data_IF_802105290079
#
_entry.id   IF_802105290079
#
_cell.length_a   1.000
_cell.length_b   1.000
_cell.length_c   1.000
_cell.angle_alpha   90.00
_cell.angle_beta   90.00
_cell.angle_gamma   90.00
#
_symmetry.space_group_name_H-M   'P 1'
#
loop_
_entity.id
_entity.type
_entity.pdbx_description
1 polymer ?
#
# COMPACT_ATOMS: atom_id res chain seq x y z
N UNK A 1 1.99 -9.89 -23.62
CA UNK A 1 2.97 -9.22 -22.29
C UNK A 1 2.53 -10.62 -21.29
N UNK A 2 3.21 -10.90 -20.49
CA UNK A 2 3.46 -12.23 -19.45
C UNK A 2 3.55 -11.48 -18.27
N UNK A 3 2.62 -11.89 -17.05
CA UNK A 3 2.85 -11.55 -15.89
C UNK A 3 4.24 -11.80 -15.31
N UNK A 4 4.69 -13.10 -15.76
CA UNK A 4 6.39 -13.62 -15.41
C UNK A 4 6.99 -12.59 -15.76
N UNK A 5 7.15 -12.28 -16.61
CA UNK A 5 8.20 -11.32 -17.00
C UNK A 5 8.73 -9.80 -16.44
N UNK A 6 7.55 -9.89 -16.10
CA UNK A 6 7.47 -7.91 -15.82
C UNK A 6 7.69 -8.32 -13.70
N UNK A 7 7.04 -9.82 -13.21
CA UNK A 7 7.50 -9.57 -12.38
C UNK A 7 8.96 -10.07 -11.82
N UNK A 8 9.63 -11.18 -13.05
CA UNK A 8 11.48 -11.46 -12.84
C UNK A 8 11.73 -9.77 -12.97
N UNK A 9 11.45 -9.20 -13.34
CA UNK A 9 12.07 -7.68 -13.52
C UNK A 9 11.98 -6.88 -12.46
N UNK A 10 10.86 -7.30 -11.96
CA UNK A 10 10.19 -5.95 -11.07
C UNK A 10 9.54 -7.42 -9.57
N UNK A 11 10.59 -7.91 -8.74
CA UNK A 11 9.98 -8.89 -7.62
C UNK A 11 9.17 -7.97 -6.62
N UNK A 12 9.18 -6.78 -6.63
CA UNK A 12 8.80 -5.97 -5.44
C UNK A 12 6.64 -5.74 -5.72
N UNK A 13 6.58 -6.34 -6.90
CA UNK A 13 5.44 -6.97 -7.51
C UNK A 13 4.59 -7.94 -6.89
N UNK A 14 5.36 -8.58 -6.43
CA UNK A 14 4.78 -9.57 -5.65
C UNK A 14 3.76 -9.34 -4.60
N UNK A 15 3.56 -8.44 -3.67
CA UNK A 15 3.13 -8.14 -2.91
C UNK A 15 1.40 -7.64 -3.32
N UNK A 16 2.05 -6.67 -4.84
CA UNK A 16 0.54 -6.16 -5.71
C UNK A 16 0.05 -7.50 -5.96
N UNK A 17 0.25 -8.45 -6.23
CA UNK A 17 -0.42 -9.36 -7.33
C UNK A 17 -0.87 -10.17 -6.66
N UNK A 18 -0.45 -10.49 -5.32
CA UNK A 18 -0.28 -11.38 -4.41
C UNK A 18 -2.06 -10.79 -3.60
N UNK A 19 -2.39 -9.65 -3.88
CA UNK A 19 -3.50 -8.89 -3.28
C UNK A 19 -4.58 -9.40 -3.72
N UNK A 20 -4.55 -9.72 -5.34
CA UNK A 20 -5.39 -9.56 -6.30
C UNK A 20 -5.64 -11.21 -6.09
N UNK A 21 -4.93 -11.93 -5.74
CA UNK A 21 -5.50 -13.53 -5.41
C UNK A 21 -4.64 -14.11 -6.33
N UNK A 22 -3.41 -13.51 -7.02
CA UNK A 22 -2.49 -13.98 -8.08
C UNK A 22 -1.14 -14.39 -7.29
N UNK A 23 -0.88 -15.44 -7.27
CA UNK A 23 0.28 -16.18 -6.46
C UNK A 23 1.71 -16.48 -7.87
N UNK A 24 2.47 -16.64 -7.30
CA UNK A 24 3.84 -17.51 -8.06
C UNK A 24 3.57 -18.81 -8.73
N UNK A 25 4.60 -19.16 -9.69
CA UNK A 25 3.79 -19.96 -10.43
C UNK A 25 3.07 -19.74 -11.50
N UNK A 26 3.52 -18.46 -12.61
CA UNK A 26 2.87 -17.93 -13.04
C UNK A 26 2.91 -18.57 -14.48
N UNK A 27 3.34 -18.95 -15.10
CA UNK A 27 3.86 -20.10 -16.37
C UNK A 27 4.00 -18.84 -17.47
N UNK A 28 3.63 -19.51 -18.42
CA UNK A 28 3.41 -18.34 -19.56
C UNK A 28 2.34 -17.93 -20.09
N UNK A 29 1.80 -17.53 -18.67
CA UNK A 29 0.00 -17.37 -19.02
C UNK A 29 0.01 -15.11 -19.22
N UNK A 30 -0.66 -15.42 -19.98
CA UNK A 30 -1.14 -13.69 -20.36
C UNK A 30 -1.29 -12.81 -19.26
N UNK A 31 -1.41 -12.00 -19.11
CA UNK A 31 -2.10 -10.47 -17.96
C UNK A 31 -3.52 -11.06 -18.07
N UNK A 32 -3.91 -10.74 -19.27
CA UNK A 32 -5.71 -11.05 -19.53
C UNK A 32 -5.97 -12.42 -19.42
N UNK A 33 -5.03 -13.67 -19.29
CA UNK A 33 -5.72 -15.13 -19.08
C UNK A 33 -5.58 -15.16 -17.51
N UNK A 34 -4.98 -14.93 -16.75
CA UNK A 34 -4.95 -14.78 -15.21
C UNK A 34 -5.87 -14.31 -15.00
N UNK A 35 -6.23 -12.69 -15.20
CA UNK A 35 -7.62 -11.94 -15.07
C UNK A 35 -8.44 -12.42 -14.95
N UNK A 36 -9.02 -12.97 -16.37
CA UNK A 36 -9.99 -14.00 -16.51
C UNK A 36 -10.14 -15.19 -15.44
N UNK A 37 -9.21 -16.11 -15.27
CA UNK A 37 -9.21 -17.27 -14.53
C UNK A 37 -9.26 -16.84 -12.64
N UNK A 38 -9.20 -15.74 -12.70
CA UNK A 38 -9.49 -14.86 -11.18
C UNK A 38 -10.28 -13.92 -11.21
N UNK A 39 -11.55 -13.75 -12.22
CA UNK A 39 -12.29 -12.93 -12.12
C UNK A 39 -12.29 -11.47 -12.12
N UNK A 40 -10.88 -10.80 -12.57
CA UNK A 40 -10.38 -9.64 -12.40
C UNK A 40 -10.73 -8.60 -13.83
N UNK A 41 -11.03 -7.64 -13.08
CA UNK A 41 -11.02 -6.57 -14.10
C UNK A 41 -9.16 -6.24 -15.07
N UNK A 42 -8.94 -6.69 -16.10
CA UNK A 42 -7.78 -6.43 -16.52
C UNK A 42 -7.18 -5.12 -16.24
N UNK A 43 -8.41 -4.08 -17.03
CA UNK A 43 -7.22 -2.60 -17.37
C UNK A 43 -7.04 -2.33 -15.63
N UNK A 44 -8.05 -2.73 -14.51
CA UNK A 44 -8.09 -2.49 -13.22
C UNK A 44 -6.59 -2.76 -12.85
N UNK A 45 -6.12 -4.17 -13.20
CA UNK A 45 -5.16 -4.76 -13.16
C UNK A 45 -3.59 -4.11 -13.14
N UNK A 46 -3.57 -4.00 -14.59
CA UNK A 46 -2.78 -2.86 -15.11
C UNK A 46 -2.66 -1.37 -15.15
N UNK A 47 -3.67 -0.71 -14.29
CA UNK A 47 -3.38 0.39 -13.80
C UNK A 47 -2.68 0.16 -12.56
N UNK A 48 -3.45 -1.12 -11.59
CA UNK A 48 -2.82 -0.53 -9.97
C UNK A 48 -1.06 -1.17 -10.50
N UNK A 49 -0.51 -1.74 -11.49
CA UNK A 49 0.61 -2.50 -11.74
C UNK A 49 1.34 -1.39 -12.18
N UNK A 50 0.78 -0.96 -12.97
CA UNK A 50 1.72 0.98 -13.49
C UNK A 50 2.07 1.98 -12.53
N UNK A 51 0.75 2.04 -11.90
CA UNK A 51 1.53 3.41 -10.70
C UNK A 51 2.13 2.38 -9.54
N UNK A 52 2.17 1.42 -9.41
CA UNK A 52 3.18 1.28 -8.80
C UNK A 52 4.30 0.65 -9.54
N UNK A 53 4.80 0.82 -10.33
CA UNK A 53 6.20 0.71 -11.30
C UNK A 53 6.51 1.91 -11.05
N UNK A 54 6.12 2.69 -12.02
CA UNK A 54 6.67 4.62 -12.21
C UNK A 54 5.64 5.32 -11.44
N UNK A 55 6.28 5.82 -10.28
CA UNK A 55 6.29 6.48 -9.19
C UNK A 55 5.65 7.67 -10.07
N UNK A 56 6.58 8.62 -11.05
CA UNK A 56 6.08 9.43 -11.31
C UNK A 56 5.13 9.50 -12.50
N UNK A 57 4.74 8.29 -12.83
CA UNK A 57 2.95 8.27 -13.26
C UNK A 57 2.10 7.92 -12.56
N UNK A 58 1.11 9.11 -12.89
CA UNK A 58 -0.02 8.51 -11.55
C UNK A 58 -1.48 8.68 -12.80
N UNK A 59 -2.05 7.84 -13.52
CA UNK A 59 -2.97 8.02 -14.14
C UNK A 59 -4.41 8.01 -13.75
N UNK A 60 -4.48 9.37 -13.05
CA UNK A 60 -5.68 10.06 -11.86
C UNK A 60 -7.00 9.74 -12.95
N UNK A 61 -7.09 10.25 -13.90
CA UNK A 61 -8.00 10.37 -15.05
C UNK A 61 -8.92 8.58 -14.91
N UNK A 62 -7.92 7.48 -15.27
CA UNK A 62 -8.32 6.34 -15.37
C UNK A 62 -8.67 6.00 -14.02
N UNK A 63 -8.03 6.03 -12.89
CA UNK A 63 -8.51 5.44 -11.51
C UNK A 63 -9.76 5.83 -11.38
N UNK A 64 -9.92 7.57 -11.93
CA UNK A 64 -11.21 7.72 -11.32
C UNK A 64 -12.66 7.34 -12.03
N UNK A 65 -12.00 6.85 -13.34
CA UNK A 65 -13.39 5.76 -13.78
C UNK A 65 -13.44 4.41 -13.41
N UNK A 66 -13.01 3.65 -12.35
CA UNK A 66 -13.48 2.73 -11.83
C UNK A 66 -13.81 3.05 -11.00
N UNK A 67 -14.89 2.13 -10.26
CA UNK A 67 -16.04 2.19 -9.33
C UNK A 67 -15.55 2.38 -8.01
N UNK A 68 -15.80 2.91 -7.29
CA UNK A 68 -15.47 2.97 -5.58
C UNK A 68 -15.32 1.75 -5.09
N UNK A 69 -16.55 1.35 -5.27
CA UNK A 69 -15.90 -0.36 -4.98
C UNK A 69 -15.02 -1.15 -4.70
N UNK A 70 -14.06 -0.98 -6.57
CA UNK A 70 -13.61 -1.61 -6.53
C UNK A 70 -12.10 -0.99 -5.93
N UNK A 71 -12.00 0.66 -6.04
CA UNK A 71 -11.14 1.09 -4.65
C UNK A 71 -10.82 0.83 -3.84
N UNK A 72 -11.97 0.61 -3.38
CA UNK A 72 -12.60 0.39 -1.94
C UNK A 72 -11.54 -1.01 -1.61
N UNK A 73 -11.92 -2.03 -2.34
CA UNK A 73 -11.89 -3.70 -2.21
C UNK A 73 -10.09 -3.66 -2.12
N UNK A 74 -9.99 -3.00 -3.37
CA UNK A 74 -8.11 -2.65 -3.66
C UNK A 74 -7.44 -2.41 -2.13
N UNK A 75 -8.06 -1.24 -2.02
CA UNK A 75 -7.46 -0.64 -0.06
C UNK A 75 -7.72 -1.47 0.90
N UNK A 76 -8.71 -2.09 0.82
CA UNK A 76 -9.08 -2.73 1.95
C UNK A 76 -8.11 -4.17 1.97
N UNK A 77 -7.96 -5.30 0.84
CA UNK A 77 -7.04 -6.11 0.32
C UNK A 77 -5.51 -5.97 0.91
N UNK A 78 -5.53 -4.63 0.28
CA UNK A 78 -4.07 -3.98 0.81
C UNK A 78 -3.52 -3.82 2.67
N UNK A 79 -4.57 -3.57 3.07
CA UNK A 79 -4.54 -3.71 4.87
C UNK A 79 -4.57 -5.11 5.33
N UNK A 80 -5.61 -5.92 4.67
CA UNK A 80 -5.25 -6.76 5.15
C UNK A 80 -3.83 -7.85 4.37
N UNK A 81 -3.31 -7.36 3.93
CA UNK A 81 -1.85 -7.74 3.82
C UNK A 81 -1.17 -7.12 4.48
N UNK A 82 -0.65 -6.04 4.61
CA UNK A 82 -0.11 -5.50 5.88
C UNK A 82 -0.07 -6.40 7.12
N UNK A 83 -1.16 -6.27 7.89
CA UNK A 83 -1.80 -7.00 8.92
C UNK A 83 -1.33 -8.41 8.80
N UNK A 84 -1.43 -9.43 7.21
CA UNK A 84 -1.43 -10.34 7.46
C UNK A 84 -0.01 -11.30 7.28
N UNK A 85 0.62 -10.36 6.77
CA UNK A 85 2.19 -10.86 5.96
C UNK A 85 3.14 -10.06 6.40
N UNK A 86 2.91 -8.84 5.59
CA UNK A 86 4.09 -7.87 5.68
C UNK A 86 4.78 -7.46 7.25
N UNK A 87 3.76 -7.12 8.04
CA UNK A 87 3.97 -6.54 9.59
C UNK A 87 4.75 -7.87 10.36
N UNK A 88 3.92 -8.81 10.43
CA UNK A 88 4.55 -10.01 10.89
C UNK A 88 5.63 -10.20 10.23
N UNK A 89 6.42 -10.19 9.31
CA UNK A 89 7.02 -10.45 8.31
C UNK A 89 8.79 -9.35 8.75
N UNK A 90 8.31 -8.24 8.61
CA UNK A 90 9.12 -7.20 9.05
C UNK A 90 9.52 -7.62 10.91
N UNK A 91 8.16 -7.79 11.85
CA UNK A 91 8.48 -8.43 13.57
C UNK A 91 9.41 -9.07 13.12
N UNK A 92 9.33 -9.99 12.68
CA UNK A 92 10.26 -11.83 12.70
C UNK A 92 11.68 -11.08 12.27
N UNK A 93 11.53 -10.89 11.19
CA UNK A 93 13.46 -10.51 10.93
C UNK A 93 14.09 -9.50 12.02
N UNK A 94 13.30 -8.35 12.54
CA UNK A 94 13.75 -7.28 13.15
C UNK A 94 13.86 -7.46 14.95
N UNK A 95 12.88 -8.65 15.16
CA UNK A 95 13.27 -9.78 16.53
C UNK A 95 14.28 -11.00 16.17
N UNK A 96 15.17 -10.96 14.96
CA UNK A 96 15.77 -11.83 15.49
C UNK A 96 17.32 -10.75 14.77
N UNK A 97 16.96 -9.56 14.15
CA UNK A 97 18.14 -8.46 14.04
C UNK A 97 18.63 -7.82 15.72
N UNK A 98 17.74 -7.93 16.09
CA UNK A 98 17.75 -6.93 17.71
C UNK A 98 18.48 -8.28 18.71
N UNK A 99 17.66 -9.49 18.66
CA UNK A 99 18.20 -10.84 19.44
C UNK A 99 19.81 -11.29 19.13
N UNK A 100 20.04 -11.56 18.11
CA UNK A 100 20.92 -11.89 17.44
C UNK A 100 22.30 -11.28 17.06
N UNK A 101 22.30 -9.41 17.58
CA UNK A 101 23.17 -8.50 17.65
C UNK A 101 23.73 -8.43 18.98
N UNK A 102 24.56 -7.40 19.32
CA UNK A 102 25.28 -7.00 20.53
C UNK A 102 24.52 -6.87 21.61
N UNK A 103 24.05 -7.97 22.72
CA UNK A 103 23.19 -6.84 23.76
C UNK A 103 24.19 -5.78 24.46
N UNK A 104 22.49 -5.23 24.76
CA UNK A 104 22.43 -3.97 25.13
C UNK A 104 23.24 -2.41 24.35
N UNK A 105 22.58 -3.09 23.28
CA UNK A 105 23.11 -1.71 21.80
C UNK A 105 21.89 -0.77 21.98
N UNK A 106 22.15 0.28 23.02
CA UNK A 106 20.93 1.44 22.95
C UNK A 106 19.88 1.90 21.51
N UNK A 107 20.89 1.67 20.56
CA UNK A 107 20.83 2.23 19.26
C UNK A 107 19.30 1.01 18.57
N UNK A 108 19.52 -0.02 18.96
CA UNK A 108 18.48 -1.15 18.54
C UNK A 108 17.39 -1.35 19.40
N UNK A 109 17.31 -0.76 20.45
CA UNK A 109 16.41 -0.69 21.23
C UNK A 109 15.25 -0.04 20.75
N UNK A 110 16.06 1.49 20.19
CA UNK A 110 15.80 2.42 20.08
C UNK A 110 14.62 2.02 18.37
N UNK A 111 15.25 1.26 17.39
CA UNK A 111 14.49 0.51 16.33
C UNK A 111 13.69 0.07 16.60
N UNK A 112 13.33 -1.03 17.46
CA UNK A 112 12.23 -1.63 18.32
C UNK A 112 11.32 -0.98 18.57
N UNK A 113 11.46 0.45 18.67
CA UNK A 113 10.52 1.04 19.60
C UNK A 113 9.76 2.04 18.62
N UNK A 114 10.74 2.52 17.73
CA UNK A 114 10.24 2.90 16.45
C UNK A 114 9.14 2.53 15.54
N UNK A 115 9.98 0.96 15.41
CA UNK A 115 8.93 -0.19 14.14
C UNK A 115 7.42 -0.23 15.53
N UNK A 116 7.86 -0.46 16.62
CA UNK A 116 6.22 -0.11 17.79
C UNK A 116 5.05 0.95 17.25
N UNK A 117 5.59 1.76 17.43
CA UNK A 117 4.83 2.99 17.25
C UNK A 117 4.49 3.11 15.77
N UNK A 118 5.14 2.77 14.77
CA UNK A 118 5.02 2.68 13.15
C UNK A 118 3.50 1.67 13.29
N UNK A 119 3.94 0.31 13.81
CA UNK A 119 2.69 -0.71 13.77
C UNK A 119 1.65 -0.09 14.36
N UNK A 120 1.62 0.19 15.51
CA UNK A 120 0.65 1.13 16.15
C UNK A 120 -0.29 1.78 15.34
N UNK A 121 0.25 3.19 14.51
CA UNK A 121 -0.01 4.17 14.43
C UNK A 121 -1.02 3.18 13.18
N UNK A 122 -0.36 2.35 11.97
CA UNK A 122 -0.43 1.45 10.73
C UNK A 122 -1.81 0.65 11.19
N UNK A 123 -1.75 0.28 12.12
CA UNK A 123 -3.14 -1.13 12.39
C UNK A 123 -4.27 0.26 13.08
N UNK A 124 -3.98 0.89 13.92
CA UNK A 124 -4.93 2.33 14.17
C UNK A 124 -5.64 3.14 12.99
N UNK A 125 -4.88 3.01 12.12
CA UNK A 125 -5.44 3.69 10.79
C UNK A 125 -6.34 2.34 9.81
N UNK A 126 -6.06 1.39 9.72
CA UNK A 126 -6.57 -0.09 8.79
C UNK A 126 -8.28 -0.02 9.67
N UNK A 127 -7.73 0.14 10.64
CA UNK A 127 -8.96 -0.49 11.76
C UNK A 127 -9.81 1.05 11.47
N UNK A 128 -9.81 1.97 11.97
CA UNK A 128 -10.56 3.85 11.08
C UNK A 128 -10.96 3.24 9.81
N UNK A 129 -10.29 2.82 9.00
CA UNK A 129 -10.56 2.66 7.43
C UNK A 129 -11.61 1.39 7.03
N UNK A 130 -11.26 0.53 7.99
CA UNK A 130 -12.34 -0.78 7.69
C UNK A 130 -13.51 -0.30 8.72
N UNK A 131 -13.73 -0.12 10.26
CA UNK A 131 -15.04 0.54 10.63
C UNK A 131 -15.54 1.67 10.20
N UNK A 132 -14.77 2.69 10.13
CA UNK A 132 -15.70 3.95 9.70
C UNK A 132 -15.31 4.69 8.20
N UNK A 133 -14.24 4.75 7.41
CA UNK A 133 -14.24 5.46 6.55
C UNK A 133 -14.53 4.24 4.70
N UNK A 134 -14.32 3.17 4.88
CA UNK A 134 -14.57 2.72 4.04
C UNK A 134 -16.39 2.78 4.01
N UNK A 135 -16.86 1.89 5.14
CA UNK A 135 -18.34 1.96 5.14
C UNK A 135 -18.69 3.10 4.84
N UNK A 136 -18.78 4.23 5.59
CA UNK A 136 -19.10 5.54 5.05
C UNK A 136 -19.23 5.97 3.51
N UNK A 137 -17.55 5.97 2.64
CA UNK A 137 -17.57 6.01 1.21
C UNK A 137 -18.58 5.07 0.24
N UNK A 138 -18.93 3.91 0.70
CA UNK A 138 -19.44 3.10 0.29
C UNK A 138 -20.94 3.35 0.41
N UNK A 139 -21.08 3.47 1.68
CA UNK A 139 -22.86 4.22 2.10
C UNK A 139 -23.31 5.41 0.81
N UNK A 140 -22.11 6.34 0.92
CA UNK A 140 -22.58 7.69 -0.41
C UNK A 140 -22.51 6.78 -1.97
N UNK A 141 -22.01 6.29 -1.99
CA UNK A 141 -22.35 5.54 -3.49
C UNK A 141 -23.15 4.80 -3.74
N UNK A 142 -23.47 4.07 -2.79
CA UNK A 142 -25.36 3.71 -2.84
C UNK A 142 -26.20 4.58 -2.68
N UNK A 143 -26.53 5.87 -1.93
CA UNK A 143 -27.39 6.67 -2.16
C UNK A 143 -27.42 7.46 -3.33
N UNK A 144 -26.19 7.43 -4.02
CA UNK A 144 -25.99 8.28 -4.96
C UNK A 144 -27.08 7.12 -6.42
N UNK A 145 -27.15 5.89 -6.25
CA UNK A 145 -28.03 5.05 -7.49
C UNK A 145 -27.70 4.57 -8.50
N UNK A 146 -26.82 4.75 -8.90
CA UNK A 146 -25.31 4.56 -10.05
C UNK A 146 -24.25 4.85 -8.97
N UNK A 147 -23.22 3.49 -9.04
CA UNK A 147 -22.26 3.85 -8.90
C UNK A 147 -21.59 4.77 -10.09
N UNK A 148 -20.98 5.65 -10.23
CA UNK A 148 -20.01 6.71 -11.36
C UNK A 148 -19.42 5.93 -12.11
N UNK A 149 -19.73 4.38 -12.64
CA UNK A 149 -19.24 4.26 -13.82
C UNK A 149 -19.19 5.29 -14.96
N UNK A 150 -18.40 5.90 -15.37
CA UNK A 150 -18.48 7.29 -15.99
C UNK A 150 -18.11 8.58 -15.77
N UNK A 151 -17.07 9.29 -15.68
CA UNK A 151 -16.91 10.44 -15.30
C UNK A 151 -17.91 11.85 -14.72
N UNK A 152 -17.47 11.82 -13.76
CA UNK A 152 -17.72 13.25 -12.71
C UNK A 152 -17.33 14.23 -14.05
N UNK A 153 -18.16 14.75 -15.07
CA UNK A 153 -18.08 15.61 -15.72
C UNK A 153 -18.68 17.08 -15.23
N UNK A 154 -17.58 17.47 -14.64
CA UNK A 154 -18.05 19.16 -14.32
C UNK A 154 -17.75 19.29 -12.87
N UNK A 155 -17.41 18.21 -12.19
CA UNK A 155 -16.38 18.61 -10.47
C UNK A 155 -15.01 18.82 -10.69
N UNK A 156 -14.25 19.76 -10.62
CA UNK A 156 -12.98 20.00 -10.38
C UNK A 156 -12.63 19.41 -9.21
N UNK A 157 -12.20 18.18 -9.92
CA UNK A 157 -11.02 17.28 -8.18
C UNK A 157 -9.89 17.90 -8.06
N UNK A 158 -10.04 18.79 -7.55
CA UNK A 158 -9.30 19.37 -6.37
C UNK A 158 -8.09 18.79 -5.63
N UNK A 159 -6.82 18.25 -6.08
CA UNK A 159 -6.06 18.00 -4.87
C UNK A 159 -5.30 18.50 -3.97
N UNK A 160 -6.00 18.75 -3.06
CA UNK A 160 -5.69 19.30 -1.78
C UNK A 160 -4.03 18.82 -1.67
N UNK A 161 -3.22 19.42 -1.81
CA UNK A 161 -1.81 19.48 -1.01
C UNK A 161 -2.30 19.13 0.51
N UNK A 162 -1.53 17.72 0.91
CA UNK A 162 -1.81 17.58 2.51
C UNK A 162 -0.38 17.67 3.10
N UNK A 163 -0.19 18.11 4.29
CA UNK A 163 0.98 17.44 4.76
C UNK A 163 1.18 16.38 5.27
N UNK A 164 2.77 16.55 5.21
CA UNK A 164 3.13 14.70 5.64
C UNK A 164 2.89 13.96 6.21
N UNK A 165 1.89 12.48 5.67
CA UNK A 165 1.79 11.82 5.99
C UNK A 165 2.65 11.08 7.32
N UNK A 166 1.77 10.84 9.12
CA UNK A 166 2.67 10.78 9.68
C UNK A 166 3.38 9.07 9.98
N UNK A 167 2.59 8.63 9.20
CA UNK A 167 3.23 6.67 8.82
C UNK A 167 4.17 6.66 8.22
N UNK A 168 4.24 7.44 6.93
CA UNK A 168 5.22 7.87 6.19
C UNK A 168 6.45 8.74 6.86
N UNK A 169 6.49 9.47 7.59
CA UNK A 169 7.09 10.16 8.05
C UNK A 169 7.82 8.98 9.39
N UNK A 170 7.40 7.90 9.77
CA UNK A 170 7.85 7.18 10.86
C UNK A 170 8.47 6.66 10.53
N UNK A 171 8.36 5.70 9.08
CA UNK A 171 9.14 4.93 8.29
C UNK A 171 10.29 5.51 7.78
N UNK A 172 10.34 6.64 7.70
CA UNK A 172 11.45 7.74 6.71
C UNK A 172 12.75 8.02 8.08
N UNK A 173 11.85 8.26 9.22
CA UNK A 173 12.48 8.13 10.65
C UNK A 173 13.24 7.04 11.00
N UNK A 174 12.44 5.57 11.19
CA UNK A 174 13.10 4.29 11.37
C UNK A 174 14.41 4.12 10.07
N UNK A 175 14.18 4.31 9.02
CA UNK A 175 14.94 4.19 8.04
C UNK A 175 16.57 4.86 8.38
N UNK A 176 16.08 6.34 8.37
CA UNK A 176 17.52 7.37 8.67
C UNK A 176 17.96 7.11 10.01
N UNK A 177 17.27 6.34 11.02
CA UNK A 177 17.81 6.13 12.32
C UNK A 177 18.92 4.88 12.10
N UNK A 178 18.21 3.78 11.23
CA UNK A 178 19.22 2.71 10.90
C UNK A 178 20.41 2.47 9.51
N UNK A 179 20.23 3.79 9.09
CA UNK A 179 20.88 4.27 8.13
C UNK A 179 22.46 4.72 8.95
N UNK A 180 21.75 5.77 9.64
CA UNK A 180 22.93 7.21 10.14
C UNK A 180 23.57 7.00 11.46
N UNK A 181 22.70 6.12 12.23
CA UNK A 181 22.81 6.12 13.67
C UNK A 181 23.27 4.61 14.41
N UNK A 182 22.93 3.57 13.64
CA UNK A 182 23.27 2.21 13.91
C UNK A 182 24.88 2.68 14.24
N UNK A 183 25.32 1.80 14.87
CA UNK A 183 27.26 1.57 15.46
C UNK A 183 27.15 0.72 16.66
N UNK A 184 28.68 0.23 16.47
CA UNK A 184 28.97 -0.98 17.29
C UNK A 184 28.69 -2.39 16.38
N UNK A 185 29.04 -3.33 17.23
CA UNK A 185 29.10 -4.83 16.04
C UNK A 185 27.29 -5.50 16.14
N UNK A 186 26.97 -6.11 15.31
CA UNK A 186 25.67 -6.12 14.64
C UNK A 186 25.50 -7.04 13.70
N UNK A 187 25.04 -7.84 13.76
CA UNK A 187 24.29 -8.98 12.40
C UNK A 187 23.85 -8.20 11.26
N UNK A 188 24.99 -7.88 10.22
CA UNK A 188 25.00 -7.28 8.55
C UNK A 188 24.17 -7.57 8.04
N UNK A 189 23.84 -9.05 7.95
CA UNK A 189 22.78 -9.91 7.45
C UNK A 189 21.21 -9.44 7.34
N UNK A 190 21.41 -9.46 8.72
CA UNK A 190 19.94 -9.19 9.41
C UNK A 190 19.28 -7.68 9.38
N UNK A 191 20.51 -7.11 9.05
CA UNK A 191 20.49 -5.54 9.20
C UNK A 191 19.81 -5.03 7.98
N UNK A 192 20.78 -5.66 6.73
CA UNK A 192 20.00 -5.64 5.42
C UNK A 192 18.79 -6.26 4.90
N UNK A 193 18.75 -7.34 6.00
CA UNK A 193 17.43 -7.80 5.62
C UNK A 193 15.59 -7.20 6.31
N UNK A 194 16.31 -6.19 7.40
CA UNK A 194 14.92 -5.60 7.97
C UNK A 194 14.77 -4.20 7.12
N UNK A 195 15.87 -3.86 6.49
CA UNK A 195 16.11 -2.59 5.96
C UNK A 195 15.44 -2.36 4.86
N UNK A 196 15.76 -3.54 3.84
CA UNK A 196 15.36 -4.25 2.57
C UNK A 196 13.87 -4.43 2.81
N UNK A 197 13.32 -4.68 4.16
CA UNK A 197 11.65 -4.61 4.32
C UNK A 197 11.26 -3.38 4.51
N UNK A 198 11.97 -2.83 5.28
CA UNK A 198 11.39 -1.33 5.64
C UNK A 198 10.90 -0.49 4.63
N UNK A 199 12.12 -0.98 3.60
CA UNK A 199 11.94 0.47 2.33
C UNK A 199 10.79 -0.52 1.21
N UNK A 200 10.53 -1.74 1.36
CA UNK A 200 9.65 -2.56 0.49
C UNK A 200 8.29 -2.18 1.08
N UNK A 201 7.78 -2.09 2.62
CA UNK A 201 6.87 -1.33 2.84
C UNK A 201 6.64 0.02 2.84
N UNK A 202 7.58 0.84 2.81
CA UNK A 202 7.51 1.94 2.56
C UNK A 202 6.83 2.74 1.05
N UNK A 203 7.66 1.89 -0.14
CA UNK A 203 7.37 2.08 -1.14
C UNK A 203 5.51 1.91 -1.24
N UNK A 204 5.02 0.63 -0.77
CA UNK A 204 3.73 0.61 -0.56
C UNK A 204 2.87 1.01 -0.31
N UNK A 205 3.23 1.62 0.90
CA UNK A 205 2.67 2.79 1.88
C UNK A 205 2.25 3.73 1.12
N UNK A 206 3.13 4.38 0.19
CA UNK A 206 3.32 5.72 -0.67
C UNK A 206 2.13 5.40 -1.67
N UNK A 207 2.01 4.12 -2.33
CA UNK A 207 2.13 4.00 -3.87
C UNK A 207 0.04 3.86 -3.18
N UNK A 208 -0.37 3.19 -1.94
CA UNK A 208 -1.94 3.14 -1.03
C UNK A 208 -1.76 4.40 -0.77
N UNK A 209 -1.41 5.39 -0.11
CA UNK A 209 -1.90 6.75 0.49
C UNK A 209 -1.85 7.27 -0.73
N UNK A 210 -1.05 7.03 -1.62
CA UNK A 210 -1.14 8.06 -3.02
C UNK A 210 -2.72 8.03 -3.62
N UNK A 211 -3.66 6.34 -4.21
CA UNK A 211 -4.44 6.13 -4.21
C UNK A 211 -5.59 6.98 -3.23
N UNK A 212 -5.22 6.53 -1.91
CA UNK A 212 -6.67 7.07 -0.94
C UNK A 212 -6.68 8.49 -1.10
N UNK A 213 -5.74 9.13 -1.16
CA UNK A 213 -5.53 10.75 -0.89
C UNK A 213 -5.89 11.57 -2.44
N UNK A 214 -5.44 10.79 -3.61
CA UNK A 214 -5.70 10.93 -4.87
C UNK A 214 -7.29 11.04 -5.64
N UNK A 215 -7.23 9.74 -5.53
CA UNK A 215 -8.54 8.79 -6.07
C UNK A 215 -9.78 9.14 -5.17
N UNK A 216 -9.81 8.33 -3.86
CA UNK A 216 -10.82 7.98 -3.34
C UNK A 216 -11.01 9.17 -2.75
N UNK A 217 -10.04 10.00 -2.06
CA UNK A 217 -10.43 11.35 -0.96
C UNK A 217 -11.53 12.40 -2.03
N UNK A 218 -11.21 12.49 -3.26
CA UNK A 218 -11.58 13.50 -4.13
C UNK A 218 -12.90 12.53 -4.40
N UNK A 219 -13.08 11.66 -5.01
CA UNK A 219 -14.55 11.29 -5.32
C UNK A 219 -15.35 11.08 -3.98
N UNK A 220 -15.56 11.05 -2.67
CA UNK A 220 -15.88 10.73 -1.66
C UNK A 220 -16.28 12.39 -1.88
N UNK A 221 -15.45 13.46 -1.52
CA UNK A 221 -15.74 14.56 -2.01
C UNK A 221 -16.71 15.35 -2.79
N UNK A 222 -16.70 14.45 -3.94
CA UNK A 222 -17.41 15.03 -4.90
C UNK A 222 -19.14 14.33 -5.26
N UNK A 223 -18.92 13.13 -4.48
CA UNK A 223 -20.15 12.34 -4.29
C UNK A 223 -21.16 13.25 -2.77
N UNK A 224 -20.49 13.69 -1.86
CA UNK A 224 -20.58 14.64 -0.72
C UNK A 224 -21.48 15.48 -1.34
N UNK A 225 -20.74 16.34 -2.41
CA UNK A 225 -21.70 17.73 -2.78
C UNK A 225 -22.74 17.34 -3.70
N UNK A 226 -22.65 16.22 -4.12
CA UNK A 226 -23.86 15.33 -4.97
C UNK A 226 -25.01 14.93 -4.08
N UNK A 227 -24.63 14.83 -2.67
CA UNK A 227 -25.64 14.36 -1.41
C UNK A 227 -26.62 15.13 -0.81
N UNK A 228 -26.32 16.61 -1.08
CA UNK A 228 -26.66 17.67 -0.32
C UNK A 228 -27.52 17.91 -1.37
#
# INVERSE_FOLDING_TARGET
>A
MQLSEVVEEHPSLIPVINRFGIRLGLGDKSVKTLCEEHSLDTDFLLTVINTFLNEEYFPEKKLQTFHTSQIIDYLTKTNQYYLRYQLPNIERHLGSFISMSTPGNPTLGLIGRFFSSFKEELIARIEKDDKIWFPYCMSLSKKLGKEPAGTIDGLQITSEQRTEDTIEALLADLKSIMVKHLSGDYDENLCYAVLFSICSLEKDIKQHNRIRYRILTPMVSAMEKLCI
#
